data_IF_229710002711
#
_entry.id   IF_229710002711
#
_cell.length_a   1.000
_cell.length_b   1.000
_cell.length_c   1.000
_cell.angle_alpha   90.00
_cell.angle_beta   90.00
_cell.angle_gamma   90.00
#
_symmetry.space_group_name_H-M   'P 1'
#
loop_
_entity.id
_entity.type
_entity.pdbx_description
1 polymer ?
#
# COMPACT_ATOMS: atom_id res chain seq x y z
N UNK A 1 3.16 1.61 -7.89
CA UNK A 1 2.66 2.78 -7.58
C UNK A 1 1.37 2.81 -7.87
N UNK A 2 0.82 3.99 -6.71
CA UNK A 2 -0.30 4.24 -6.96
C UNK A 2 -0.83 5.99 -6.62
N UNK A 3 -1.69 6.12 -7.52
CA UNK A 3 -2.32 7.74 -7.54
C UNK A 3 -3.45 7.82 -6.33
N UNK A 4 -3.29 8.76 -5.37
CA UNK A 4 -4.29 9.17 -4.33
C UNK A 4 -5.71 9.26 -5.65
N UNK A 5 -6.22 8.98 -4.70
CA UNK A 5 -8.26 9.08 -5.48
C UNK A 5 -9.07 9.87 -4.50
N UNK A 6 -9.10 9.65 -3.49
CA UNK A 6 -9.77 10.27 -2.13
C UNK A 6 -8.99 9.88 -0.69
N UNK A 7 -8.88 10.74 0.21
CA UNK A 7 -8.31 11.46 1.41
C UNK A 7 -7.17 11.27 1.11
N UNK A 8 -6.37 12.06 2.29
CA UNK A 8 -4.55 11.64 2.40
C UNK A 8 -4.26 13.09 1.74
N UNK A 9 -2.61 13.03 2.49
CA UNK A 9 -1.68 14.26 2.28
C UNK A 9 -0.68 14.31 1.12
N UNK A 10 -0.38 12.93 0.26
CA UNK A 10 0.17 12.94 -0.77
C UNK A 10 -0.69 12.67 -2.16
N UNK A 11 0.22 13.06 -3.38
CA UNK A 11 -0.41 12.52 -4.65
C UNK A 11 0.04 10.99 -5.07
N UNK A 12 1.03 10.50 -4.58
CA UNK A 12 1.80 9.22 -5.14
C UNK A 12 1.51 8.46 -3.84
N UNK A 13 1.54 7.18 -3.91
CA UNK A 13 2.36 6.20 -2.30
C UNK A 13 3.00 5.06 -3.58
N UNK A 14 3.98 4.79 -3.39
CA UNK A 14 5.05 3.52 -3.72
C UNK A 14 5.30 3.04 -2.71
N UNK A 15 4.40 1.65 -2.90
CA UNK A 15 4.78 0.27 -1.92
C UNK A 15 6.35 -0.62 -2.76
N UNK A 16 7.33 -0.86 -1.71
CA UNK A 16 7.83 -1.58 -2.17
C UNK A 16 8.35 -3.29 -1.15
N UNK A 17 8.30 -4.19 -1.21
CA UNK A 17 8.44 -5.15 -0.44
C UNK A 17 9.36 -5.84 -0.48
N UNK A 18 10.70 -5.78 0.45
CA UNK A 18 11.64 -6.74 0.73
C UNK A 18 12.14 -7.61 1.88
N UNK A 19 12.46 -8.49 1.35
CA UNK A 19 12.65 -9.93 2.65
C UNK A 19 12.86 -9.72 3.92
N UNK A 20 14.07 -8.88 3.84
CA UNK A 20 14.32 -8.18 5.08
C UNK A 20 15.26 -7.15 5.29
N UNK A 21 15.62 -6.21 5.99
CA UNK A 21 15.87 -4.98 5.71
C UNK A 21 17.20 -4.77 5.48
N UNK A 22 17.98 -5.75 5.35
CA UNK A 22 19.26 -5.82 4.85
C UNK A 22 19.00 -5.56 3.17
N UNK A 23 17.94 -5.83 2.60
CA UNK A 23 17.58 -6.10 1.17
C UNK A 23 16.83 -4.70 1.05
N UNK A 24 16.83 -3.88 2.23
CA UNK A 24 16.38 -2.58 1.90
C UNK A 24 17.32 -1.78 1.45
N UNK A 25 18.09 -1.63 2.40
CA UNK A 25 19.44 -0.84 2.42
C UNK A 25 20.22 -1.04 1.27
N UNK A 26 20.66 -2.49 1.15
CA UNK A 26 21.40 -2.58 -0.21
C UNK A 26 20.95 -1.89 -1.39
N UNK A 27 19.70 -1.75 -1.71
CA UNK A 27 18.52 -1.20 -2.83
C UNK A 27 18.71 -0.12 -2.67
N UNK A 28 18.85 0.93 -1.48
CA UNK A 28 18.40 2.43 -1.46
C UNK A 28 20.19 2.70 -1.90
N UNK A 29 21.39 2.06 -1.26
CA UNK A 29 22.46 1.98 -1.78
C UNK A 29 23.02 2.24 -2.78
N UNK A 30 22.03 1.57 -3.78
CA UNK A 30 22.83 0.93 -5.41
C UNK A 30 21.68 1.59 -6.29
N UNK A 31 20.72 2.27 -5.58
CA UNK A 31 19.32 2.82 -6.56
C UNK A 31 20.04 4.02 -7.67
N UNK A 32 20.89 4.97 -7.11
CA UNK A 32 21.68 6.16 -7.88
C UNK A 32 22.90 5.29 -9.07
N UNK A 33 23.60 4.76 -8.95
CA UNK A 33 24.39 3.83 -9.56
C UNK A 33 23.80 3.44 -10.74
N UNK A 34 22.71 2.39 -10.22
CA UNK A 34 21.94 1.29 -11.11
C UNK A 34 21.40 2.65 -11.92
N UNK A 35 20.77 3.64 -11.87
CA UNK A 35 19.48 4.65 -12.61
C UNK A 35 21.02 5.36 -13.41
N UNK A 36 22.32 5.95 -13.01
CA UNK A 36 23.32 6.29 -13.64
C UNK A 36 23.79 4.78 -15.37
N UNK A 37 24.12 3.77 -14.86
CA UNK A 37 24.10 2.70 -15.68
C UNK A 37 23.22 3.09 -16.46
N UNK A 38 21.57 2.59 -16.29
CA UNK A 38 20.57 2.74 -16.98
C UNK A 38 20.49 3.76 -17.80
N UNK A 39 20.60 4.89 -17.54
CA UNK A 39 20.65 6.14 -18.54
C UNK A 39 22.15 6.02 -19.34
N UNK A 40 23.11 5.36 -19.10
CA UNK A 40 24.31 5.42 -19.79
C UNK A 40 24.40 4.54 -21.10
N UNK A 41 23.00 3.28 -20.63
CA UNK A 41 23.07 1.66 -21.75
C UNK A 41 21.85 2.57 -22.51
N UNK A 42 21.18 3.44 -22.40
CA UNK A 42 20.09 3.67 -23.35
C UNK A 42 20.80 4.20 -24.52
N UNK A 43 19.91 4.19 -25.93
CA UNK A 43 20.71 4.25 -27.10
C UNK A 43 19.91 5.78 -27.22
N UNK A 44 20.42 6.70 -26.62
CA UNK A 44 20.21 8.27 -26.58
C UNK A 44 21.56 9.11 -27.07
N UNK A 45 20.97 10.05 -27.82
CA UNK A 45 22.26 11.25 -27.76
C UNK A 45 22.84 12.03 -26.46
N UNK A 46 23.49 12.57 -26.53
CA UNK A 46 24.22 13.61 -25.15
C UNK A 46 23.05 14.19 -24.47
N UNK A 47 22.80 14.80 -25.35
CA UNK A 47 21.27 16.24 -25.07
C UNK A 47 20.07 15.62 -24.72
N UNK A 48 19.63 14.38 -25.18
CA UNK A 48 18.60 13.43 -24.44
C UNK A 48 18.71 12.53 -23.24
N UNK A 49 20.02 12.57 -22.97
CA UNK A 49 20.81 11.56 -22.04
C UNK A 49 20.70 13.02 -20.70
N UNK A 50 21.15 14.39 -20.95
CA UNK A 50 21.06 15.49 -20.35
C UNK A 50 19.53 15.84 -20.25
N UNK A 51 19.00 15.75 -20.99
CA UNK A 51 17.42 16.46 -20.55
C UNK A 51 16.90 15.41 -19.19
N UNK A 52 16.92 13.75 -19.64
CA UNK A 52 16.65 12.90 -19.07
C UNK A 52 17.12 12.92 -17.11
N UNK A 53 18.66 13.40 -17.51
CA UNK A 53 19.02 13.38 -16.08
C UNK A 53 18.50 14.46 -15.26
N UNK A 54 18.33 15.93 -16.05
CA UNK A 54 17.37 17.06 -15.54
C UNK A 54 16.19 16.55 -14.64
N UNK A 55 15.37 15.75 -16.03
CA UNK A 55 13.93 15.78 -15.26
C UNK A 55 14.16 14.46 -13.95
N UNK A 56 14.96 13.81 -13.59
CA UNK A 56 15.72 13.15 -12.44
C UNK A 56 15.97 13.67 -11.46
N UNK A 57 16.63 14.61 -11.84
CA UNK A 57 17.36 15.81 -10.40
C UNK A 57 15.74 16.48 -10.36
N UNK A 58 15.04 17.02 -11.37
CA UNK A 58 13.87 17.81 -10.85
C UNK A 58 13.09 16.52 -9.96
N UNK A 59 12.55 15.40 -10.30
CA UNK A 59 11.85 14.29 -9.29
C UNK A 59 12.44 14.34 -8.43
N UNK A 60 13.59 14.18 -8.00
CA UNK A 60 14.27 13.77 -6.54
C UNK A 60 14.72 15.23 -5.47
N UNK A 61 14.51 16.06 -6.57
CA UNK A 61 14.25 17.57 -5.75
C UNK A 61 12.83 17.95 -4.97
N UNK A 62 11.50 17.23 -5.93
CA UNK A 62 10.69 17.31 -5.34
C UNK A 62 10.26 16.10 -4.36
N UNK A 63 10.98 15.01 -4.50
CA UNK A 63 10.89 13.58 -3.56
C UNK A 63 11.57 14.23 -2.39
N UNK A 64 12.41 14.57 -2.34
CA UNK A 64 13.74 15.14 -1.08
C UNK A 64 12.86 16.30 -0.36
N UNK A 65 11.70 17.28 -0.66
CA UNK A 65 10.98 18.19 -0.01
C UNK A 65 9.72 17.41 0.35
N UNK A 66 9.45 16.77 -0.22
CA UNK A 66 7.81 16.62 0.37
C UNK A 66 7.54 15.17 -0.11
N UNK A 67 8.15 14.60 1.17
CA UNK A 67 7.93 12.79 1.14
C UNK A 67 7.68 12.33 2.70
N UNK A 68 6.92 11.45 2.68
CA UNK A 68 7.43 10.67 4.18
C UNK A 68 7.45 9.20 4.10
N UNK A 69 8.62 8.45 4.61
CA UNK A 69 8.98 7.02 4.36
C UNK A 69 8.68 6.43 5.95
N UNK A 70 7.94 5.39 5.57
CA UNK A 70 7.30 4.44 6.51
C UNK A 70 7.68 2.85 6.18
N UNK A 71 8.80 2.39 7.55
CA UNK A 71 9.45 0.58 6.91
C UNK A 71 8.03 0.04 7.96
N UNK A 72 7.83 -0.84 7.24
CA UNK A 72 6.52 -1.41 7.83
C UNK A 72 6.77 -3.07 7.60
N UNK A 73 6.09 -3.72 8.46
CA UNK A 73 6.38 -5.52 8.89
C UNK A 73 4.88 -6.41 8.46
N UNK A 74 5.00 -7.20 8.20
CA UNK A 74 4.05 -8.12 8.15
C UNK A 74 3.97 -9.72 8.99
N UNK A 75 5.42 -9.07 9.54
CA UNK A 75 5.92 -11.05 10.63
C UNK A 75 5.10 -10.66 11.72
N UNK A 76 4.00 -12.03 11.93
CA UNK A 76 2.88 -12.18 13.04
C UNK A 76 1.62 -11.63 12.37
N UNK A 77 1.36 -11.45 11.28
CA UNK A 77 0.34 -10.78 11.21
C UNK A 77 -0.37 -12.49 9.54
N UNK A 78 0.41 -12.90 9.54
CA UNK A 78 -0.51 -14.02 8.53
C UNK A 78 -2.06 -14.56 8.53
N UNK A 79 -2.96 -14.23 9.80
CA UNK A 79 -3.86 -14.39 9.93
C UNK A 79 -4.72 -13.23 9.01
N UNK A 80 -4.11 -11.96 9.08
CA UNK A 80 -4.27 -11.02 7.98
C UNK A 80 -4.47 -10.76 7.04
N UNK A 81 -3.58 -11.77 6.57
CA UNK A 81 -3.14 -11.84 5.07
C UNK A 81 -4.72 -12.48 4.38
N UNK A 82 -5.02 -12.21 3.05
CA UNK A 82 -5.85 -12.77 2.16
C UNK A 82 -5.72 -12.86 0.96
N UNK A 83 -5.75 -13.03 -0.59
CA UNK A 83 -5.67 -12.56 -1.57
C UNK A 83 -6.79 -14.02 -2.08
N UNK A 84 -7.43 -13.72 -3.14
CA UNK A 84 -8.25 -14.83 -4.22
C UNK A 84 -6.44 -15.49 -4.59
N UNK A 85 -6.64 -16.10 -5.48
CA UNK A 85 -5.50 -17.05 -6.26
C UNK A 85 -5.21 -16.73 -7.49
N UNK A 86 -6.13 -16.41 -8.22
CA UNK A 86 -5.67 -15.36 -9.64
C UNK A 86 -6.15 -13.65 -9.75
N UNK A 87 -5.62 -12.92 -8.66
CA UNK A 87 -5.61 -11.79 -8.93
C UNK A 87 -4.75 -11.55 -9.88
N UNK A 88 -5.22 -10.75 -10.73
CA UNK A 88 -5.14 -10.44 -11.77
C UNK A 88 -4.13 -8.60 -11.45
N UNK A 89 -3.10 -8.13 -11.46
CA UNK A 89 -2.16 -7.37 -10.89
C UNK A 89 -2.02 -6.40 -12.32
N UNK A 90 -2.42 -6.52 -13.76
CA UNK A 90 -1.99 -6.22 -14.70
C UNK A 90 -3.04 -4.76 -15.26
N UNK A 91 -4.34 -4.62 -14.56
CA UNK A 91 -5.14 -4.10 -14.74
C UNK A 91 -5.15 -3.09 -13.07
N UNK A 92 -5.94 -1.83 -13.52
CA UNK A 92 -6.40 -1.00 -12.59
C UNK A 92 -6.90 -1.68 -11.31
N UNK A 93 -6.54 -1.68 -10.22
CA UNK A 93 -6.86 -1.60 -8.75
C UNK A 93 -7.38 -0.58 -7.91
N UNK A 94 -8.54 -0.59 -7.04
CA UNK A 94 -8.73 0.36 -6.24
C UNK A 94 -8.31 -0.36 -4.40
N UNK A 95 -7.46 0.59 -4.32
CA UNK A 95 -7.21 0.12 -3.20
C UNK A 95 -7.23 1.04 -1.41
N UNK A 96 -8.00 0.55 -0.91
CA UNK A 96 -8.41 1.15 0.86
C UNK A 96 -7.51 1.06 1.44
N UNK A 97 -6.81 1.90 2.03
CA UNK A 97 -5.68 2.09 2.87
C UNK A 97 -6.31 2.49 4.12
N UNK A 98 -6.48 2.03 5.66
CA UNK A 98 -7.13 1.87 6.79
C UNK A 98 -5.92 1.73 7.35
N UNK A 99 -5.43 2.80 8.22
CA UNK A 99 -4.61 3.43 9.35
C UNK A 99 -5.24 3.41 10.82
N UNK A 100 -4.70 2.60 11.49
CA UNK A 100 -4.70 2.36 12.88
C UNK A 100 -4.30 2.75 14.14
N UNK A 101 -4.42 3.63 14.92
CA UNK A 101 -3.62 4.16 16.38
C UNK A 101 -4.12 3.13 17.22
N UNK A 102 -3.43 2.04 17.51
CA UNK A 102 -4.07 0.83 18.70
C UNK A 102 -3.12 1.15 20.21
N UNK A 103 -4.66 1.56 21.18
CA UNK A 103 -4.18 1.75 22.54
C UNK A 103 -2.77 0.39 22.96
N UNK A 104 -2.49 1.00 24.06
CA UNK A 104 -1.27 0.01 24.54
C UNK A 104 -1.72 -1.18 24.84
N UNK A 105 -1.42 -2.39 24.65
CA UNK A 105 -1.77 -3.54 25.12
C UNK A 105 -2.94 -4.38 24.12
N UNK A 106 -3.82 -3.61 23.41
CA UNK A 106 -4.92 -3.87 22.73
C UNK A 106 -4.28 -4.09 20.87
N UNK A 107 -3.35 -4.73 20.68
CA UNK A 107 -3.27 -5.12 19.62
C UNK A 107 -3.59 -6.67 18.89
N UNK A 108 -3.87 -7.40 20.29
CA UNK A 108 -4.49 -8.67 20.40
C UNK A 108 -6.27 -8.34 19.70
N UNK A 109 -7.33 -7.61 20.19
CA UNK A 109 -8.21 -7.55 20.43
C UNK A 109 -8.65 -6.47 19.17
N UNK A 110 -7.42 -5.71 18.61
CA UNK A 110 -7.11 -4.62 17.04
C UNK A 110 -7.28 -6.22 16.05
N UNK A 111 -6.40 -7.35 15.92
CA UNK A 111 -6.51 -7.87 15.49
C UNK A 111 -7.60 -9.39 15.19
N UNK A 112 -8.18 -9.12 16.26
CA UNK A 112 -9.28 -10.64 16.12
C UNK A 112 -10.54 -9.44 15.62
N UNK A 113 -10.62 -8.54 15.94
CA UNK A 113 -11.41 -7.57 15.45
C UNK A 113 -11.52 -7.83 13.73
N UNK A 114 -10.61 -7.13 13.48
CA UNK A 114 -10.05 -7.56 11.75
C UNK A 114 -10.80 -8.63 11.43
N UNK A 115 -9.87 -9.62 12.05
CA UNK A 115 -10.34 -10.89 11.21
C UNK A 115 -12.11 -12.00 11.44
N UNK A 116 -13.10 -10.94 12.74
CA UNK A 116 -13.79 -11.36 12.90
C UNK A 116 -14.89 -10.41 11.54
N UNK A 117 -14.32 -8.83 11.85
CA UNK A 117 -15.14 -8.22 10.88
C UNK A 117 -14.94 -8.05 9.19
N UNK A 118 -13.88 -7.16 9.36
CA UNK A 118 -13.62 -6.54 7.66
C UNK A 118 -12.97 -7.93 7.10
N UNK A 119 -12.23 -8.82 7.71
CA UNK A 119 -11.52 -10.13 6.43
C UNK A 119 -12.60 -11.13 6.65
N UNK A 120 -13.58 -11.53 7.56
CA UNK A 120 -14.63 -12.44 7.66
C UNK A 120 -15.47 -11.37 6.31
N UNK A 121 -15.61 -10.61 6.26
CA UNK A 121 -16.92 -10.06 5.90
C UNK A 121 -16.41 -10.01 4.47
N UNK A 122 -14.99 -9.53 3.87
CA UNK A 122 -14.79 -9.81 2.46
C UNK A 122 -14.25 -10.91 1.93
N UNK A 123 -14.65 -12.40 2.20
CA UNK A 123 -14.09 -13.83 2.42
C UNK A 123 -15.65 -14.13 1.92
N UNK A 124 -17.19 -13.62 2.79
CA UNK A 124 -18.03 -14.15 2.73
C UNK A 124 -18.94 -13.16 1.39
N UNK A 125 -18.72 -12.28 1.16
CA UNK A 125 -19.13 -11.06 -0.06
C UNK A 125 -18.64 -11.68 -1.13
N UNK A 126 -17.10 -11.96 -1.45
CA UNK A 126 -16.48 -11.80 -2.35
C UNK A 126 -16.28 -10.33 -3.33
N UNK A 127 -16.34 -9.08 -2.80
CA UNK A 127 -16.42 -8.22 -3.32
C UNK A 127 -15.05 -8.00 -3.66
N UNK A 128 -13.91 -7.82 -2.22
CA UNK A 128 -12.54 -7.29 -2.41
C UNK A 128 -12.00 -8.70 -2.62
N UNK A 129 -10.88 -8.30 -3.56
CA UNK A 129 -9.85 -9.62 -4.12
C UNK A 129 -8.69 -9.82 -3.41
N UNK A 130 -8.47 -8.96 -2.30
CA UNK A 130 -7.50 -8.98 -1.36
C UNK A 130 -7.91 -8.47 -0.26
N UNK A 131 -6.93 -8.55 1.25
CA UNK A 131 -6.76 -7.85 2.51
C UNK A 131 -5.57 -8.45 2.79
N UNK A 132 -5.25 -6.94 3.05
CA UNK A 132 -3.25 -7.29 3.42
C UNK A 132 -3.51 -6.28 4.62
N UNK A 133 -2.28 -7.06 5.80
CA UNK A 133 -2.27 -5.82 7.15
C UNK A 133 -0.73 -6.01 7.01
N UNK A 134 -0.17 -4.52 7.52
CA UNK A 134 1.51 -4.45 7.95
C UNK A 134 1.24 -3.91 9.51
N UNK A 135 2.24 -3.71 10.45
CA UNK A 135 2.56 -2.94 11.44
C UNK A 135 3.90 -2.39 11.37
N UNK A 136 3.81 -1.08 11.91
CA UNK A 136 4.50 -0.15 11.88
C UNK A 136 6.28 -1.08 12.28
N UNK A 137 6.93 -0.39 11.84
CA UNK A 137 8.29 -0.82 11.97
C UNK A 137 9.22 0.49 12.60
N UNK A 138 9.74 1.45 11.16
CA UNK A 138 9.90 2.79 11.89
C UNK A 138 9.75 3.93 10.82
N UNK A 139 9.71 4.87 11.20
CA UNK A 139 9.63 6.14 10.73
C UNK A 139 8.15 6.66 11.25
N UNK A 140 7.32 7.46 10.27
CA UNK A 140 6.56 7.90 11.05
C UNK A 140 5.28 7.61 11.00
N UNK A 141 3.97 7.19 11.27
CA UNK A 141 2.56 6.14 11.01
C UNK A 141 2.74 5.87 12.27
N UNK A 142 0.63 5.39 12.05
CA UNK A 142 0.13 4.44 12.90
C UNK A 142 0.41 3.00 12.92
N UNK A 143 0.02 2.32 14.18
CA UNK A 143 0.67 1.43 14.40
C UNK A 143 0.25 0.39 13.53
N UNK A 144 -0.97 0.07 13.27
CA UNK A 144 -1.07 -0.96 11.87
C UNK A 144 -1.84 0.09 10.75
N UNK A 145 -1.73 -0.93 9.42
CA UNK A 145 -2.05 -0.03 8.39
C UNK A 145 -2.92 -1.73 7.82
N UNK A 146 -4.51 -1.48 7.14
CA UNK A 146 -4.70 -2.65 6.29
C UNK A 146 -4.48 -1.67 5.20
N UNK A 147 -5.14 -3.19 3.96
CA UNK A 147 -4.92 -2.61 2.66
C UNK A 147 -6.00 -3.74 2.09
N UNK A 148 -7.43 -2.85 1.50
CA UNK A 148 -8.42 -3.88 1.07
C UNK A 148 -8.40 -3.54 -0.69
N UNK A 149 -8.40 -4.51 -1.19
CA UNK A 149 -7.96 -4.61 -2.80
C UNK A 149 -9.06 -5.08 -3.45
N UNK A 150 -9.79 -3.68 -4.22
CA UNK A 150 -10.94 -4.09 -5.51
C UNK A 150 -10.77 -4.23 -6.66
N UNK A 151 -10.80 -5.18 -7.56
CA UNK A 151 -11.21 -5.03 -8.83
C UNK A 151 -11.51 -3.46 -9.44
N UNK A 152 -13.15 -3.04 -9.21
CA UNK A 152 -13.31 -1.77 -9.49
C UNK A 152 -13.90 -0.85 -8.81
N UNK A 153 -14.14 0.59 -8.92
CA UNK A 153 -14.83 1.49 -7.63
C UNK A 153 -16.81 0.92 -7.66
N UNK A 154 -17.18 0.10 -8.72
CA UNK A 154 -18.70 -0.84 -8.19
C UNK A 154 -18.91 -1.93 -7.86
N UNK A 155 -16.99 -2.77 -7.37
CA UNK A 155 -17.08 -3.56 -6.11
C UNK A 155 -16.53 -3.14 -4.97
N UNK A 156 -15.84 -1.54 -4.98
CA UNK A 156 -15.92 -1.25 -3.41
C UNK A 156 -17.12 -0.86 -2.98
N UNK A 157 -17.91 -0.55 -4.11
CA UNK A 157 -19.48 0.39 -3.80
C UNK A 157 -20.07 -0.74 -3.53
N UNK A 158 -20.37 -1.92 -3.55
CA UNK A 158 -21.18 -3.23 -3.49
C UNK A 158 -20.46 -3.69 -1.95
N UNK A 159 -19.50 -3.56 -1.58
CA UNK A 159 -18.57 -4.28 -0.40
C UNK A 159 -19.28 -2.74 0.55
N UNK A 160 -19.28 -1.72 0.53
CA UNK A 160 -19.90 -0.70 1.46
C UNK A 160 -21.41 -0.88 1.89
N UNK A 161 -21.95 -0.77 0.18
CA UNK A 161 -23.57 -0.99 0.98
C UNK A 161 -23.41 -2.58 1.76
N UNK A 162 -23.25 -3.54 1.20
CA UNK A 162 -23.18 -4.94 2.18
C UNK A 162 -22.89 -4.33 3.77
N UNK A 163 -21.91 -3.62 4.34
CA UNK A 163 -21.66 -3.07 5.36
C UNK A 163 -22.29 -1.86 5.77
N UNK A 164 -23.42 -1.18 5.23
CA UNK A 164 -23.75 -0.11 5.42
C UNK A 164 -24.91 -0.51 6.48
N UNK A 165 -25.74 -0.27 7.70
CA UNK A 165 -27.34 -0.40 8.29
C UNK A 165 -27.01 -1.49 9.23
N UNK A 166 -25.91 -2.43 9.75
CA UNK A 166 -26.15 -3.38 10.43
C UNK A 166 -25.63 -2.49 11.78
N UNK A 167 -26.54 -2.62 12.77
CA UNK A 167 -26.07 -2.58 13.95
C UNK A 167 -25.13 -2.85 14.88
N UNK A 168 -24.46 -2.32 15.43
CA UNK A 168 -22.90 -2.04 16.10
C UNK A 168 -22.54 -3.75 17.12
N UNK A 169 -22.67 -5.04 17.03
CA UNK A 169 -22.16 -5.75 17.55
C UNK A 169 -21.35 -5.59 19.09
N UNK A 170 -21.22 -6.03 19.88
CA UNK A 170 -20.35 -6.34 20.80
C UNK A 170 -18.99 -6.69 20.34
N UNK A 171 -18.88 -7.13 19.30
CA UNK A 171 -17.00 -7.30 19.05
C UNK A 171 -16.99 -6.13 18.45
N UNK A 172 -17.68 -5.80 17.56
CA UNK A 172 -17.41 -4.14 17.08
C UNK A 172 -16.85 -3.40 18.02
N UNK A 173 -17.86 -3.00 18.63
CA UNK A 173 -17.40 -1.90 19.80
C UNK A 173 -16.45 -2.35 20.59
N UNK A 174 -15.71 -3.65 21.05
CA UNK A 174 -14.99 -3.92 21.88
C UNK A 174 -13.58 -3.64 20.66
N UNK A 175 -13.87 -4.36 19.25
CA UNK A 175 -12.89 -3.38 18.64
C UNK A 175 -12.32 -1.59 18.69
N UNK A 176 -13.28 -1.58 18.03
CA UNK A 176 -13.50 0.34 18.01
C UNK A 176 -12.81 1.22 19.56
N UNK A 177 -13.31 0.51 20.48
CA UNK A 177 -12.81 0.50 21.80
C UNK A 177 -11.33 0.35 22.22
N UNK A 178 -10.59 -0.18 21.12
CA UNK A 178 -9.38 -0.59 21.21
C UNK A 178 -8.37 0.34 20.30
N UNK A 179 -9.03 1.21 19.92
CA UNK A 179 -8.50 2.09 18.77
C UNK A 179 -8.68 3.71 19.56
N UNK A 180 -7.40 4.69 19.31
CA UNK A 180 -6.99 5.74 19.48
C UNK A 180 -7.69 6.79 18.48
N UNK A 181 -6.58 6.42 17.12
CA UNK A 181 -7.18 7.20 16.36
C UNK A 181 -7.52 6.48 14.64
N UNK A 182 -7.80 6.58 13.73
CA UNK A 182 -8.35 6.36 12.70
C UNK A 182 -8.80 7.19 11.44
N UNK A 183 -8.34 6.59 10.32
CA UNK A 183 -8.33 7.50 9.02
C UNK A 183 -8.26 6.50 7.81
N UNK A 184 -8.75 6.67 6.63
CA UNK A 184 -8.90 6.15 5.43
C UNK A 184 -8.24 6.89 4.71
N UNK A 185 -7.64 6.17 3.32
CA UNK A 185 -7.44 6.87 2.18
C UNK A 185 -7.61 6.37 0.88
N UNK A 186 -8.19 6.02 -0.54
CA UNK A 186 -8.79 5.29 -1.37
C UNK A 186 -7.17 5.85 -2.14
N UNK A 187 -6.67 4.78 -2.67
CA UNK A 187 -5.68 4.87 -4.00
C UNK A 187 -6.07 3.88 -5.01
N UNK A 188 -5.78 4.72 -6.28
CA UNK A 188 -5.36 3.66 -7.96
C UNK A 188 -4.53 3.06 -8.01
N UNK A 189 -4.26 1.96 -8.25
CA UNK A 189 -2.90 0.33 -8.87
C UNK A 189 -2.75 1.86 -9.54
N UNK A 190 -1.93 2.46 -10.56
CA UNK A 190 -1.54 2.85 -11.45
C UNK A 190 -0.61 2.70 -12.15
N UNK A 191 0.61 1.69 -11.72
CA UNK A 191 1.64 1.12 -13.03
C UNK A 191 2.70 0.51 -11.30
N UNK A 192 3.40 -0.71 -11.78
CA UNK A 192 3.91 -1.32 -11.31
C UNK A 192 5.38 -1.85 -12.20
N UNK A 193 6.85 -2.57 -11.22
CA UNK A 193 7.41 -2.57 -11.49
C UNK A 193 7.81 -4.23 -11.38
N UNK A 194 7.76 -4.61 -12.95
CA UNK A 194 8.22 -6.11 -12.48
C UNK A 194 9.63 -5.83 -12.29
N UNK A 195 9.68 -6.94 -11.07
CA UNK A 195 11.39 -7.12 -10.33
C UNK A 195 12.19 -7.89 -11.05
N UNK A 196 11.94 -9.03 -12.06
CA UNK A 196 12.76 -9.73 -12.91
C UNK A 196 13.56 -8.95 -14.05
N UNK A 197 12.36 -8.36 -14.53
CA UNK A 197 12.67 -7.91 -16.07
C UNK A 197 13.16 -6.68 -15.71
N UNK A 198 12.52 -5.45 -14.72
CA UNK A 198 13.10 -4.49 -14.22
C UNK A 198 12.30 -3.46 -15.15
N UNK A 199 11.46 -3.91 -15.47
CA UNK A 199 10.53 -2.90 -16.70
C UNK A 199 9.19 -2.30 -15.80
N UNK A 200 8.90 -1.51 -15.94
CA UNK A 200 7.74 -0.47 -15.31
C UNK A 200 6.56 -0.82 -16.35
N UNK A 201 5.56 -0.91 -16.23
CA UNK A 201 4.53 -1.03 -16.78
C UNK A 201 2.72 0.00 -16.03
N UNK A 202 2.41 0.93 -16.82
CA UNK A 202 1.38 1.42 -16.87
C UNK A 202 0.28 0.31 -16.59
N UNK A 203 -0.81 0.60 -15.57
CA UNK A 203 -1.70 0.32 -15.19
C UNK A 203 -3.03 0.84 -16.28
N UNK A 204 -4.07 -0.16 -17.36
CA UNK A 204 -4.63 0.26 -18.26
C UNK A 204 -6.22 0.30 -17.86
#
# INVERSE_FOLDING_TARGET
IFAHAFAGDYTFAIYDSYNNIQDLVNDAALANEAMKKNVDAMELDADAKDLLMGEYRNYSGMYAYNHSDQIRQNIGLEKLQFSIEDMDWSTKKIVVVSTYEVKWGKNQVFQEGIINGSLKNIKETGHAEAHFASQHLYGSGADFQTYQVFNSWSDFAAYEEANLGGSMSNDDKEFWSSIEGHSDEILTLIGAMNRETKVFSYKK
#
